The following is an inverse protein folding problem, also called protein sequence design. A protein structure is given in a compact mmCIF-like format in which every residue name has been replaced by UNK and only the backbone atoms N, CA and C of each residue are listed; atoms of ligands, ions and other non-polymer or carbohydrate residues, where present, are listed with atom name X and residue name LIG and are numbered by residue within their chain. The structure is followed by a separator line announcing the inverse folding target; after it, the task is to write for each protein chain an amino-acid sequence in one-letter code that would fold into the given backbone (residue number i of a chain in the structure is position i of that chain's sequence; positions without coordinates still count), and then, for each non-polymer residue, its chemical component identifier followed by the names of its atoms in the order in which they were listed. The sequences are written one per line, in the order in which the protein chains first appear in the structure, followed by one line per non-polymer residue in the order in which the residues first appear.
data_IF_378239336488
#
_entry.id   IF_378239336488
#
_cell.length_a   1.000
_cell.length_b   1.000
_cell.length_c   1.000
_cell.angle_alpha   90.00
_cell.angle_beta   90.00
_cell.angle_gamma   90.00
#
_symmetry.space_group_name_H-M   'P 1'
#
loop_
_entity.id
_entity.type
_entity.pdbx_description
1 polymer ?
#
# COMPACT_ATOMS: atom_id res chain seq x y z
N UNK A 1 -25.96 -18.48 0.91
CA UNK A 1 -26.55 -17.28 1.03
C UNK A 1 -26.19 -15.51 0.53
N UNK A 2 -24.85 -15.85 -0.05
CA UNK A 2 -24.77 -13.91 -0.37
C UNK A 2 -25.78 -14.43 -2.01
N UNK A 3 -26.08 -15.97 -2.84
CA UNK A 3 -27.12 -15.41 -3.87
C UNK A 3 -28.04 -14.85 -3.41
N UNK A 4 -28.53 -15.59 -2.18
CA UNK A 4 -30.19 -15.16 -2.11
C UNK A 4 -30.20 -13.58 -1.21
N UNK A 5 -28.99 -13.33 -0.65
CA UNK A 5 -29.32 -12.01 -0.39
C UNK A 5 -28.86 -10.81 -1.82
N UNK A 6 -28.35 -11.36 -3.22
CA UNK A 6 -28.08 -10.44 -4.06
C UNK A 6 -29.41 -10.79 -4.89
N UNK A 7 -30.42 -12.29 -5.04
CA UNK A 7 -31.41 -12.15 -5.55
C UNK A 7 -32.61 -11.58 -4.63
N UNK A 8 -32.37 -11.11 -3.30
CA UNK A 8 -33.18 -10.72 -2.97
C UNK A 8 -33.59 -9.39 -3.15
N UNK A 9 -32.15 -8.54 -3.62
CA UNK A 9 -32.79 -6.96 -4.66
C UNK A 9 -33.35 -7.40 -5.14
N UNK A 10 -33.75 -8.06 -6.03
CA UNK A 10 -34.77 -8.21 -7.38
C UNK A 10 -36.49 -8.47 -7.02
N UNK A 11 -36.53 -8.43 -5.47
CA UNK A 11 -38.08 -8.20 -5.13
C UNK A 11 -38.44 -6.83 -4.47
N UNK A 12 -39.43 -7.14 -4.33
CA UNK A 12 -40.38 -5.97 -3.49
C UNK A 12 -39.45 -5.39 -2.20
N UNK A 13 -39.56 -4.47 -1.66
CA UNK A 13 -38.97 -3.81 -0.40
C UNK A 13 -39.03 -4.59 0.49
N UNK A 14 -40.21 -5.21 0.96
CA UNK A 14 -40.91 -5.76 2.32
C UNK A 14 -40.47 -7.00 2.23
N UNK A 15 -40.55 -7.90 1.01
CA UNK A 15 -40.29 -9.36 0.35
C UNK A 15 -38.70 -9.38 0.69
N UNK A 16 -38.31 -8.57 0.26
CA UNK A 16 -36.33 -8.44 0.33
C UNK A 16 -35.96 -8.06 1.83
N UNK A 17 -36.68 -7.47 2.59
CA UNK A 17 -36.47 -7.00 4.05
C UNK A 17 -36.66 -8.46 4.89
N UNK A 18 -37.65 -9.18 4.48
CA UNK A 18 -38.48 -9.62 5.51
C UNK A 18 -37.19 -11.51 5.22
N UNK A 19 -36.43 -11.45 3.75
CA UNK A 19 -35.49 -12.34 3.63
C UNK A 19 -34.34 -12.26 4.11
N UNK A 20 -33.93 -10.93 3.72
CA UNK A 20 -32.78 -10.69 4.57
C UNK A 20 -32.43 -10.66 6.15
N UNK A 21 -33.82 -10.44 6.67
CA UNK A 21 -33.90 -10.88 8.28
C UNK A 21 -33.58 -12.63 8.48
N UNK A 22 -34.78 -12.83 7.81
CA UNK A 22 -33.95 -14.71 7.87
C UNK A 22 -33.01 -15.27 7.42
N UNK A 23 -32.44 -14.60 6.88
CA UNK A 23 -30.97 -15.01 6.36
C UNK A 23 -29.72 -14.63 7.14
N UNK A 24 -29.92 -13.19 7.68
CA UNK A 24 -29.13 -13.06 8.57
C UNK A 24 -29.09 -13.26 10.11
N UNK A 25 -30.31 -14.02 10.45
CA UNK A 25 -30.58 -15.23 11.89
C UNK A 25 -29.99 -16.20 11.38
N UNK A 26 -29.71 -16.98 10.17
CA UNK A 26 -29.19 -18.13 9.87
C UNK A 26 -27.79 -18.41 9.76
N UNK A 27 -27.05 -17.53 9.06
CA UNK A 27 -25.56 -17.15 8.97
C UNK A 27 -24.86 -16.47 9.56
N UNK A 28 -22.92 -16.36 9.47
CA UNK A 28 -22.28 -15.62 9.95
C UNK A 28 -21.88 -14.83 8.14
N UNK A 29 -22.18 -13.48 8.84
CA UNK A 29 -22.12 -12.94 7.32
C UNK A 29 -20.62 -12.84 6.90
N UNK A 30 -20.23 -12.82 5.90
CA UNK A 30 -19.12 -12.95 5.08
C UNK A 30 -19.00 -11.83 3.78
N UNK A 31 -17.77 -11.00 4.62
CA UNK A 31 -17.45 -9.87 4.13
C UNK A 31 -16.14 -9.76 3.01
N UNK A 32 -15.49 -9.85 1.65
CA UNK A 32 -14.55 -9.72 1.52
C UNK A 32 -14.33 -8.80 1.14
N UNK A 33 -13.18 -8.12 1.58
CA UNK A 33 -12.55 -6.93 1.46
C UNK A 33 -10.94 -6.97 0.21
N UNK A 34 -10.48 -6.35 -0.39
CA UNK A 34 -9.28 -6.23 -1.35
C UNK A 34 -8.44 -5.09 -1.42
N UNK A 35 -7.45 -4.70 -1.62
CA UNK A 35 -6.48 -3.60 -1.95
C UNK A 35 -7.47 -3.18 -3.92
N UNK A 36 -7.09 -2.23 -4.33
CA UNK A 36 -7.08 -1.58 -5.76
C UNK A 36 -5.76 -1.79 -5.72
N UNK A 37 -5.55 -2.78 -6.63
CA UNK A 37 -4.23 -3.24 -7.13
C UNK A 37 -3.60 -1.62 -7.66
N UNK A 38 -2.58 -1.27 -7.02
CA UNK A 38 -1.43 -0.20 -7.10
C UNK A 38 -2.51 1.60 -6.87
N UNK A 39 -3.16 1.29 -6.18
CA UNK A 39 -3.70 2.66 -5.55
C UNK A 39 -3.90 2.67 -4.24
N UNK A 40 -3.11 2.04 -3.30
CA UNK A 40 -3.44 2.34 -1.52
C UNK A 40 -4.65 2.51 -1.23
N UNK A 41 -5.95 1.86 -1.79
CA UNK A 41 -7.46 2.30 -1.14
C UNK A 41 -8.04 0.52 -1.16
N UNK A 42 -9.19 0.35 -0.20
CA UNK A 42 -10.07 -0.24 -0.01
C UNK A 42 -10.74 -0.59 -1.43
N UNK A 43 -11.24 -1.93 -2.06
CA UNK A 43 -12.42 -1.78 -2.30
C UNK A 43 -13.56 -1.98 -2.40
N UNK A 44 -13.84 -1.46 -1.00
CA UNK A 44 -14.84 -0.90 -0.60
C UNK A 44 -14.45 -0.18 0.95
N UNK A 45 -14.90 0.92 1.01
CA UNK A 45 -14.33 2.10 1.66
C UNK A 45 -15.51 1.75 2.59
N UNK A 46 -16.99 1.49 2.90
CA UNK A 46 -17.66 1.42 3.91
C UNK A 46 -18.15 -0.14 3.92
N UNK A 47 -18.44 -0.89 4.85
CA UNK A 47 -18.60 -2.21 4.94
C UNK A 47 -19.50 -1.95 6.44
N UNK A 48 -20.83 -2.82 6.46
CA UNK A 48 -21.86 -2.56 7.36
C UNK A 48 -21.85 -4.13 8.08
N UNK A 49 -21.56 -4.05 9.51
CA UNK A 49 -22.22 -5.34 10.69
C UNK A 49 -23.39 -4.86 11.33
N UNK A 50 -23.73 -5.71 11.65
CA UNK A 50 -24.92 -5.77 12.92
C UNK A 50 -24.31 -5.96 14.07
N UNK A 51 -24.76 -5.27 15.16
CA UNK A 51 -24.20 -4.86 16.80
C UNK A 51 -24.20 -6.39 17.56
N UNK A 52 -23.35 -6.47 17.73
CA UNK A 52 -22.91 -7.68 18.60
C UNK A 52 -23.36 -9.28 17.76
N UNK A 53 -23.77 -9.22 16.92
CA UNK A 53 -23.67 -10.53 15.49
C UNK A 53 -22.31 -11.03 15.39
N UNK A 54 -22.26 -12.59 14.55
CA UNK A 54 -20.80 -13.13 14.10
C UNK A 54 -20.16 -12.71 12.93
N UNK A 55 -19.35 -12.33 12.53
CA UNK A 55 -18.94 -12.02 11.02
C UNK A 55 -17.25 -12.38 10.87
N UNK A 56 -17.72 -12.77 9.70
CA UNK A 56 -16.67 -13.54 8.90
C UNK A 56 -16.22 -11.95 7.94
N UNK A 57 -14.54 -11.39 8.35
CA UNK A 57 -14.03 -10.30 7.11
C UNK A 57 -12.84 -11.13 6.29
N UNK A 58 -12.94 -11.59 4.89
CA UNK A 58 -12.09 -12.22 4.38
C UNK A 58 -10.99 -10.84 3.50
N UNK A 59 -9.77 -11.47 3.94
CA UNK A 59 -9.29 -10.27 3.28
C UNK A 59 -8.20 -10.48 2.42
N UNK A 60 -8.20 -10.47 1.59
CA UNK A 60 -7.70 -11.00 -0.17
C UNK A 60 -6.28 -10.16 -0.63
N UNK A 61 -5.50 -10.31 -0.48
CA UNK A 61 -4.53 -9.01 -1.12
C UNK A 61 -4.19 -9.44 -2.85
N UNK A 62 -4.76 -9.13 -3.55
CA UNK A 62 -5.24 -8.78 -4.77
C UNK A 62 -3.71 -8.20 -5.52
N UNK A 63 -3.03 -7.17 -4.52
CA UNK A 63 -2.51 -6.43 -5.18
C UNK A 63 -0.94 -6.98 -4.97
N UNK A 64 0.14 -6.07 -5.92
CA UNK A 64 1.70 -7.06 -5.77
C UNK A 64 2.33 -6.47 -4.73
N UNK A 65 2.05 -5.17 -3.53
CA UNK A 65 2.45 -4.66 -2.65
C UNK A 65 2.10 -5.36 -1.22
N UNK A 66 2.63 -5.65 0.05
CA UNK A 66 2.08 -6.03 1.00
C UNK A 66 1.03 -5.50 1.78
N UNK A 67 0.16 -5.74 2.01
CA UNK A 67 -0.81 -5.21 2.44
C UNK A 67 -1.53 -5.89 4.21
N UNK A 68 -1.94 -5.26 5.05
CA UNK A 68 -2.53 -5.75 6.27
C UNK A 68 -4.13 -4.53 6.54
N UNK A 69 -4.89 -5.82 7.33
CA UNK A 69 -6.30 -5.13 7.67
C UNK A 69 -6.48 -4.61 9.01
N UNK A 70 -6.40 -3.75 9.81
CA UNK A 70 -6.61 -3.27 11.32
C UNK A 70 -7.82 -2.65 11.36
N UNK A 71 -8.71 -3.40 12.18
CA UNK A 71 -10.40 -2.45 12.71
C UNK A 71 -9.86 -2.07 14.00
N UNK A 72 -10.00 -0.36 13.95
CA UNK A 72 -9.98 0.53 15.37
C UNK A 72 -11.10 0.84 16.02
N UNK A 73 -11.24 0.95 17.08
CA UNK A 73 -11.88 1.30 17.87
C UNK A 73 -12.17 3.41 17.04
N UNK A 74 -13.38 3.57 17.17
CA UNK A 74 -13.90 4.95 16.59
C UNK A 74 -12.62 6.22 17.11
N UNK A 75 -12.25 6.64 16.05
CA UNK A 75 -11.81 8.13 16.39
C UNK A 75 -10.28 7.87 16.05
N UNK A 76 -10.17 6.55 16.25
CA UNK A 76 -8.44 6.07 16.89
C UNK A 76 -7.34 5.95 15.84
N UNK A 77 -8.16 5.65 14.26
CA UNK A 77 -7.23 6.08 13.16
C UNK A 77 -6.11 6.21 12.74
N UNK A 78 -5.72 7.47 13.12
CA UNK A 78 -4.49 8.55 12.62
C UNK A 78 -3.90 7.93 14.07
N UNK A 79 -3.83 7.86 14.80
CA UNK A 79 -2.99 7.71 15.92
C UNK A 79 -2.39 6.00 15.96
N UNK A 80 -3.33 5.38 15.25
CA UNK A 80 -3.13 3.77 15.33
C UNK A 80 -2.66 3.59 14.11
N UNK A 81 -2.60 4.33 12.74
CA UNK A 81 -1.26 4.71 11.66
C UNK A 81 -0.04 5.20 12.27
N UNK A 82 -0.23 6.24 12.67
CA UNK A 82 1.24 6.73 13.10
C UNK A 82 2.00 5.85 14.57
N UNK A 83 1.66 5.28 14.86
CA UNK A 83 1.97 4.52 16.01
C UNK A 83 2.40 2.75 15.02
N UNK A 84 2.14 2.68 14.04
CA UNK A 84 2.40 1.85 12.89
C UNK A 84 3.77 2.15 12.02
N UNK A 85 3.78 3.17 12.04
CA UNK A 85 4.78 4.42 10.97
C UNK A 85 6.07 4.47 12.29
N UNK A 86 5.41 4.80 13.55
CA UNK A 86 6.83 4.02 14.45
C UNK A 86 7.36 2.87 14.40
N UNK A 87 6.71 2.00 14.59
CA UNK A 87 7.58 0.34 14.00
C UNK A 87 8.27 0.21 13.02
N UNK A 88 7.49 1.24 11.64
CA UNK A 88 8.71 1.25 10.78
C UNK A 88 9.87 1.93 10.94
N UNK A 89 10.61 2.43 12.48
CA UNK A 89 11.88 2.83 12.57
C UNK A 89 12.40 1.82 13.40
N UNK A 90 12.14 0.71 14.01
CA UNK A 90 12.23 -0.03 15.09
C UNK A 90 12.45 -1.49 14.09
N UNK A 91 13.78 -2.42 14.49
CA UNK A 91 13.94 -3.38 13.33
C UNK A 91 12.58 -4.58 14.17
N UNK A 92 11.96 -4.27 14.73
CA UNK A 92 10.74 -5.40 15.07
C UNK A 92 10.03 -4.81 14.13
N UNK A 93 9.51 -3.88 13.20
CA UNK A 93 8.38 -3.66 12.46
C UNK A 93 7.95 -4.65 11.51
N UNK A 94 8.49 -5.38 11.18
CA UNK A 94 8.25 -6.45 9.69
C UNK A 94 7.69 -7.58 11.01
N UNK A 95 8.60 -7.78 12.34
CA UNK A 95 8.35 -8.78 13.26
C UNK A 95 6.90 -9.03 13.86
N UNK A 96 6.45 -7.74 14.02
CA UNK A 96 4.85 -7.19 14.19
C UNK A 96 4.03 -6.98 13.29
N UNK A 97 4.78 -7.56 11.77
CA UNK A 97 3.92 -7.26 11.18
C UNK A 97 3.04 -5.81 10.75
N UNK A 98 3.72 -4.22 11.64
CA UNK A 98 3.54 -2.76 11.55
C UNK A 98 2.09 -3.04 12.47
N UNK A 99 1.35 -4.17 13.17
CA UNK A 99 0.38 -3.74 13.92
C UNK A 99 1.08 -3.37 15.45
N UNK A 100 0.37 -1.75 15.82
CA UNK A 100 0.78 -1.45 16.87
C UNK A 100 0.53 -2.36 17.92
N UNK A 101 1.24 -2.29 19.16
CA UNK A 101 0.83 -2.72 20.60
C UNK A 101 -0.16 -1.38 21.49
N UNK A 102 -1.24 -1.55 21.16
CA UNK A 102 -2.81 -0.83 21.78
C UNK A 102 -3.27 -1.43 21.84
N UNK A 103 -4.65 -0.81 22.71
CA UNK A 103 -5.96 -1.67 23.01
C UNK A 103 -6.81 -0.54 22.17
N UNK A 104 -6.25 0.24 21.24
CA UNK A 104 -7.02 1.12 19.77
C UNK A 104 -7.49 -0.41 18.92
N UNK A 105 -6.77 -1.33 19.08
CA UNK A 105 -6.55 -2.20 17.76
C UNK A 105 -7.45 -3.02 18.40
N UNK A 106 -8.71 -3.18 17.49
CA UNK A 106 -9.72 -4.34 18.12
C UNK A 106 -9.38 -5.80 16.88
N UNK A 107 -9.32 -5.42 16.19
CA UNK A 107 -9.00 -7.01 15.24
C UNK A 107 -7.75 -6.42 13.62
N UNK A 108 -6.87 -7.46 13.51
CA UNK A 108 -5.89 -7.34 12.69
C UNK A 108 -5.86 -8.65 12.07
N UNK A 109 -5.86 -8.50 10.45
CA UNK A 109 -4.87 -9.60 9.79
C UNK A 109 -3.29 -9.53 10.19
N UNK A 110 -2.57 -10.32 9.87
CA UNK A 110 -1.56 -10.38 9.27
C UNK A 110 -1.10 -9.50 8.56
N UNK A 111 0.35 -9.77 7.54
CA UNK A 111 0.94 -8.77 6.98
C UNK A 111 0.78 -9.49 5.32
N UNK A 112 -0.38 -9.52 4.91
CA UNK A 112 -0.63 -10.77 3.36
C UNK A 112 0.25 -9.96 2.81
N UNK A 113 1.03 -11.03 1.85
CA UNK A 113 2.03 -10.94 0.53
C UNK A 113 0.70 -11.00 -0.84
N UNK A 114 1.52 -10.53 -1.74
CA UNK A 114 0.82 -10.52 -3.13
C UNK A 114 -0.04 -12.08 -3.47
N UNK A 115 -0.96 -12.14 -3.16
CA UNK A 115 -1.53 -13.57 -3.53
C UNK A 115 -1.83 -14.04 -1.97
N UNK A 116 -2.00 -13.90 -1.76
CA UNK A 116 -2.40 -14.52 -0.02
C UNK A 116 -3.92 -13.89 0.70
N UNK A 117 -4.10 -14.29 1.48
CA UNK A 117 -5.50 -13.94 2.24
C UNK A 117 -5.63 -14.52 3.68
N UNK A 118 -6.27 -13.90 4.11
CA UNK A 118 -6.97 -14.44 5.64
C UNK A 118 -7.98 -13.79 6.15
N UNK A 119 -8.37 -14.76 6.83
CA UNK A 119 -10.25 -14.91 7.81
C UNK A 119 -10.01 -13.92 8.52
N UNK A 120 -10.51 -13.14 8.93
CA UNK A 120 -11.07 -12.92 10.61
C UNK A 120 -12.69 -13.27 10.81
N UNK A 121 -12.75 -14.28 11.89
CA UNK A 121 -13.99 -14.30 12.54
C UNK A 121 -14.03 -13.55 13.39
N UNK A 122 -14.86 -12.67 13.68
CA UNK A 122 -14.84 -11.35 14.85
C UNK A 122 -16.36 -11.59 15.27
N UNK A 123 -16.81 -11.29 16.53
CA UNK A 123 -17.79 -10.59 16.93
C UNK A 123 -17.99 -9.59 16.52
N UNK A 124 -19.33 -8.68 16.21
CA UNK A 124 -19.36 -7.34 15.26
C UNK A 124 -19.29 -6.42 17.38
N UNK A 125 -18.48 -5.38 17.30
CA UNK A 125 -18.82 -4.54 18.90
C UNK A 125 -20.56 -4.21 19.02
N UNK A 126 -20.51 -3.75 19.97
CA UNK A 126 -22.20 -4.28 20.72
C UNK A 126 -22.52 -2.92 20.76
N UNK A 127 -21.31 -1.60 20.61
CA UNK A 127 -21.59 -0.58 20.88
C UNK A 127 -21.76 0.52 19.15
N UNK A 128 -23.04 0.70 18.90
CA UNK A 128 -23.25 1.52 17.50
C UNK A 128 -22.09 2.36 16.99
N UNK A 129 -21.55 1.99 15.58
CA UNK A 129 -20.72 3.48 15.23
C UNK A 129 -19.83 3.19 14.49
N UNK A 130 -19.10 4.26 14.46
CA UNK A 130 -18.68 4.17 12.74
C UNK A 130 -16.88 3.42 13.84
N UNK A 131 -16.23 2.53 12.87
CA UNK A 131 -15.33 1.82 13.60
C UNK A 131 -14.33 1.69 12.34
N UNK A 132 -13.62 2.70 12.08
CA UNK A 132 -12.35 2.35 11.07
C UNK A 132 -11.55 1.47 10.65
N UNK A 133 -11.49 1.43 9.87
CA UNK A 133 -10.09 0.29 9.58
C UNK A 133 -8.74 0.31 8.46
N UNK A 134 -7.96 -0.03 8.26
CA UNK A 134 -6.82 0.81 7.77
C UNK A 134 -5.80 -0.08 7.40
N UNK A 135 -4.84 0.21 6.47
CA UNK A 135 -3.75 -0.55 5.97
C UNK A 135 -2.65 -0.17 7.24
N UNK A 136 -1.83 -0.85 7.84
CA UNK A 136 -0.40 0.02 8.87
C UNK A 136 0.98 -0.42 8.11
N UNK A 137 0.39 -0.85 7.17
CA UNK A 137 2.14 -0.98 6.11
C UNK A 137 2.53 0.56 6.10
N UNK A 138 3.96 1.13 6.95
CA UNK A 138 4.61 2.05 6.87
C UNK A 138 4.09 2.94 5.14
N UNK A 139 3.22 4.35 5.76
CA UNK A 139 3.51 4.84 4.45
C UNK A 139 1.35 4.85 4.08
N UNK A 140 0.92 3.56 4.21
CA UNK A 140 -0.17 3.45 3.60
C UNK A 140 -1.74 3.46 4.36
N UNK A 141 -1.28 4.00 5.92
CA UNK A 141 -2.60 4.47 6.55
C UNK A 141 -3.25 6.06 6.27
N UNK A 142 -2.09 6.63 5.33
CA UNK A 142 -3.21 7.98 5.07
C UNK A 142 -4.12 8.00 3.80
N UNK A 143 -3.96 7.20 3.22
CA UNK A 143 -4.60 6.66 2.05
C UNK A 143 -5.72 5.45 2.21
N UNK A 144 -5.35 3.86 2.46
CA UNK A 144 -5.41 3.36 2.13
C UNK A 144 -6.43 2.71 3.71
N UNK A 145 -7.63 3.21 3.93
CA UNK A 145 -8.70 3.01 5.13
C UNK A 145 -10.14 3.23 4.45
N UNK A 146 -11.10 2.57 5.55
CA UNK A 146 -12.43 2.84 5.02
C UNK A 146 -13.02 2.57 6.68
N UNK A 147 -14.47 2.67 6.64
CA UNK A 147 -15.36 2.54 7.91
C UNK A 147 -16.24 1.41 7.97
N UNK A 148 -16.26 0.31 8.96
CA UNK A 148 -17.08 -0.60 9.49
C UNK A 148 -17.88 0.57 10.14
N UNK A 149 -19.27 0.44 9.64
CA UNK A 149 -20.75 0.88 10.01
C UNK A 149 -21.33 -0.61 10.72
N UNK A 150 -21.30 -0.22 12.29
CA UNK A 150 -21.46 -1.38 13.46
C UNK A 150 -23.23 -0.71 13.56
N UNK A 151 -24.43 -1.06 13.14
CA UNK A 151 -25.77 -0.77 12.93
C UNK A 151 -26.18 -2.00 14.19
N UNK A 152 -27.55 -1.42 14.25
CA UNK A 152 -28.55 -2.13 15.46
C UNK A 152 -28.93 -3.16 14.19
N UNK A 153 -29.57 -3.06 12.92
CA UNK A 153 -30.13 -3.53 12.40
C UNK A 153 -29.78 -3.43 10.77
N UNK A 154 -29.21 -4.40 10.15
CA UNK A 154 -28.55 -4.27 8.94
C UNK A 154 -29.47 -4.82 8.03
N UNK A 155 -30.77 -5.15 7.87
CA UNK A 155 -31.69 -5.51 6.98
C UNK A 155 -32.10 -4.38 6.65
N UNK A 156 -32.32 -3.02 7.07
CA UNK A 156 -32.48 -1.81 6.74
C UNK A 156 -31.70 -0.95 5.47
N UNK A 157 -30.12 -1.34 5.72
CA UNK A 157 -29.69 -1.15 5.00
C UNK A 157 -29.45 -1.63 3.59
N UNK A 158 -29.53 -0.76 2.43
CA UNK A 158 -29.33 -1.02 0.94
C UNK A 158 -27.98 -2.54 0.63
N UNK A 159 -28.62 -3.40 0.21
CA UNK A 159 -27.63 -4.06 -0.29
C UNK A 159 -26.43 -3.11 -0.97
N UNK A 160 -25.39 -2.77 -0.08
CA UNK A 160 -24.37 -1.75 -1.19
C UNK A 160 -23.74 -2.98 -2.02
N UNK A 161 -24.34 -2.10 -3.45
CA UNK A 161 -23.46 -2.77 -4.54
C UNK A 161 -22.22 -2.94 -4.19
N UNK A 162 -21.85 -4.12 -4.66
CA UNK A 162 -20.67 -4.77 -5.00
C UNK A 162 -19.77 -3.89 -5.87
N UNK A 163 -18.35 -3.86 -5.31
CA UNK A 163 -17.06 -2.67 -5.24
C UNK A 163 -17.82 -1.69 -6.62
N UNK A 164 -17.25 -0.29 -6.13
CA UNK A 164 -17.58 0.36 -7.81
C UNK A 164 -17.15 -0.06 -9.10
N UNK A 165 -18.24 -0.27 -10.35
CA UNK A 165 -17.47 -0.59 -11.79
C UNK A 165 -16.38 0.19 -11.74
N UNK A 166 -15.20 -0.38 -12.11
CA UNK A 166 -14.17 0.61 -12.72
C UNK A 166 -14.21 1.83 -13.22
N UNK A 167 -13.61 2.67 -12.37
CA UNK A 167 -13.43 4.06 -12.88
C UNK A 167 -12.33 4.66 -13.91
N UNK A 168 -11.42 3.44 -13.81
CA UNK A 168 -10.02 3.63 -13.88
C UNK A 168 -9.14 2.78 -15.45
N UNK A 169 -10.33 1.82 -15.85
CA UNK A 169 -9.95 1.04 -16.71
C UNK A 169 -8.91 -0.90 -15.95
N UNK A 170 -8.95 -1.65 -16.87
CA UNK A 170 -8.36 -2.97 -16.38
C UNK A 170 -6.46 -2.55 -16.72
N UNK A 171 -6.15 -2.50 -15.26
CA UNK A 171 -4.94 -2.83 -15.08
C UNK A 171 -4.60 -4.18 -14.87
N UNK A 172 -3.96 -5.08 -16.14
CA UNK A 172 -3.91 -6.28 -16.07
C UNK A 172 -3.16 -6.69 -14.41
N UNK A 173 -4.20 -7.69 -14.17
CA UNK A 173 -3.65 -8.73 -12.82
C UNK A 173 -2.59 -9.49 -13.08
N UNK A 174 -1.50 -9.18 -12.71
CA UNK A 174 -0.06 -9.79 -12.83
C UNK A 174 -0.30 -11.28 -11.92
N UNK A 175 -0.31 -12.68 -12.27
CA UNK A 175 -0.11 -13.49 -10.93
C UNK A 175 1.27 -13.37 -10.19
N UNK A 176 1.43 -13.51 -9.05
CA UNK A 176 2.41 -14.16 -8.26
C UNK A 176 3.19 -14.56 -8.89
N UNK A 177 4.64 -14.71 -9.14
CA UNK A 177 5.67 -15.60 -9.72
C UNK A 177 6.86 -16.28 -8.48
N UNK A 178 7.17 -15.14 -7.58
CA UNK A 178 8.46 -15.67 -6.68
C UNK A 178 8.70 -14.48 -6.06
N UNK A 179 8.77 -14.42 -4.70
CA UNK A 179 9.86 -13.52 -4.13
C UNK A 179 11.33 -13.74 -4.79
N UNK A 180 12.03 -12.77 -4.93
CA UNK A 180 13.28 -12.49 -5.77
C UNK A 180 14.56 -12.18 -4.91
N UNK A 181 15.45 -12.50 -4.92
CA UNK A 181 16.79 -12.00 -4.23
C UNK A 181 17.45 -11.04 -5.05
N UNK A 182 17.95 -10.72 -4.44
CA UNK A 182 19.46 -9.47 -5.18
C UNK A 182 20.20 -10.95 -6.05
N UNK A 183 20.58 -11.73 -5.32
CA UNK A 183 21.92 -12.29 -5.67
C UNK A 183 20.97 -13.64 -7.07
N UNK A 184 19.47 -13.97 -7.18
CA UNK A 184 18.84 -14.49 -8.48
C UNK A 184 18.89 -13.50 -9.57
N UNK A 185 18.76 -12.18 -9.08
CA UNK A 185 19.05 -11.18 -10.26
C UNK A 185 20.32 -11.10 -10.69
N UNK A 186 21.27 -10.57 -10.05
CA UNK A 186 22.52 -10.34 -10.26
C UNK A 186 23.15 -12.23 -10.86
N UNK A 187 22.29 -12.93 -10.52
CA UNK A 187 23.20 -14.24 -11.45
C UNK A 187 22.88 -14.21 -13.03
N UNK A 188 21.73 -13.76 -13.41
CA UNK A 188 21.45 -13.42 -14.57
C UNK A 188 22.01 -11.96 -15.19
N UNK A 189 22.75 -11.14 -15.00
CA UNK A 189 23.03 -10.06 -14.79
C UNK A 189 23.82 -9.77 -16.23
N UNK A 190 24.69 -10.69 -16.91
CA UNK A 190 25.14 -11.06 -17.96
C UNK A 190 24.02 -11.22 -19.40
N UNK A 191 23.39 -11.68 -18.98
CA UNK A 191 22.29 -11.71 -20.04
C UNK A 191 21.48 -9.96 -20.56
N UNK A 192 21.88 -8.96 -19.85
CA UNK A 192 21.73 -7.68 -19.97
C UNK A 192 22.11 -6.63 -20.97
N UNK A 193 23.39 -7.88 -22.42
CA UNK A 193 24.10 -6.63 -22.99
C UNK A 193 23.63 -7.09 -23.89
N UNK A 194 22.83 -7.60 -24.61
CA UNK A 194 22.02 -7.87 -25.55
C UNK A 194 20.38 -8.75 -25.42
N UNK A 195 20.00 -7.89 -26.67
CA UNK A 195 18.40 -9.38 -26.81
C UNK A 195 17.63 -8.79 -26.10
N UNK A 196 17.37 -7.97 -25.40
CA UNK A 196 16.40 -7.17 -24.23
C UNK A 196 15.26 -6.85 -24.84
N UNK A 197 14.04 -6.62 -24.37
CA UNK A 197 12.68 -6.15 -24.90
C UNK A 197 12.08 -4.61 -24.23
N UNK A 198 12.98 -3.62 -25.14
CA UNK A 198 12.40 -1.93 -25.02
C UNK A 198 11.01 -2.22 -24.29
N UNK A 199 9.97 -2.39 -25.31
CA UNK A 199 8.46 -2.24 -24.91
C UNK A 199 7.98 -3.35 -23.64
N UNK A 200 8.74 -4.37 -23.47
CA UNK A 200 8.30 -5.25 -22.24
C UNK A 200 8.97 -4.46 -21.13
N UNK A 201 9.84 -3.75 -21.02
CA UNK A 201 10.25 -2.93 -19.68
C UNK A 201 9.59 -1.81 -19.78
N UNK A 202 9.53 -1.28 -21.09
CA UNK A 202 8.55 0.25 -20.81
C UNK A 202 7.14 -0.05 -20.12
N UNK A 203 6.40 -0.87 -20.48
CA UNK A 203 5.55 -1.54 -19.92
C UNK A 203 5.33 -2.01 -18.46
N UNK A 204 6.27 -2.61 -18.28
CA UNK A 204 6.40 -3.11 -17.29
C UNK A 204 6.86 -1.60 -15.70
N UNK A 205 7.46 -0.68 -15.87
CA UNK A 205 7.88 0.44 -15.31
C UNK A 205 6.76 0.99 -15.36
N UNK A 206 5.50 1.23 -15.90
CA UNK A 206 4.33 1.56 -15.97
C UNK A 206 3.42 0.94 -15.03
N UNK A 207 3.36 -0.74 -15.52
CA UNK A 207 2.12 -1.54 -14.76
C UNK A 207 2.64 -1.82 -13.32
N UNK A 208 4.04 -1.96 -13.18
CA UNK A 208 3.93 -1.93 -11.61
C UNK A 208 4.81 -0.58 -11.04
N UNK A 209 3.68 0.42 -11.23
CA UNK A 209 3.47 2.15 -11.08
C UNK A 209 5.04 2.32 -10.69
N UNK A 210 6.13 2.37 -11.12
CA UNK A 210 7.28 2.90 -11.00
C UNK A 210 7.20 4.75 -11.44
N UNK A 211 6.57 4.68 -12.68
CA UNK A 211 6.29 5.99 -12.78
C UNK A 211 5.68 6.83 -12.15
N UNK A 212 5.04 6.13 -11.13
CA UNK A 212 4.17 7.17 -10.25
C UNK A 212 5.10 7.89 -9.52
N UNK A 213 5.90 7.25 -8.73
CA UNK A 213 7.32 8.04 -7.96
C UNK A 213 8.31 8.99 -9.08
N UNK A 214 8.44 7.77 -10.14
CA UNK A 214 9.97 8.07 -10.79
C UNK A 214 9.91 8.87 -12.05
N UNK A 215 10.25 9.98 -12.43
CA UNK A 215 10.21 10.34 -13.53
C UNK A 215 11.19 9.67 -14.21
N UNK A 216 11.01 9.63 -15.87
CA UNK A 216 11.73 9.08 -16.88
C UNK A 216 11.67 10.01 -18.26
N UNK A 217 12.92 10.42 -18.47
CA UNK A 217 12.77 11.58 -19.54
C UNK A 217 11.59 12.80 -19.51
N UNK A 218 11.35 13.16 -17.98
CA UNK A 218 10.67 14.11 -17.91
C UNK A 218 9.07 13.34 -17.99
N UNK A 219 8.72 12.59 -17.80
CA UNK A 219 7.34 11.81 -17.67
C UNK A 219 7.37 10.62 -16.33
N UNK A 220 6.33 11.33 -15.48
CA UNK A 220 6.26 10.38 -14.29
C UNK A 220 6.57 11.42 -13.15
N UNK A 221 6.30 10.71 -11.77
CA UNK A 221 6.29 10.98 -10.50
C UNK A 221 7.72 11.94 -10.44
N UNK A 222 7.38 12.94 -9.26
CA UNK A 222 8.91 13.71 -8.66
C UNK A 222 8.84 13.11 -7.27
N UNK A 223 8.31 12.26 -6.61
CA UNK A 223 8.74 12.24 -5.52
C UNK A 223 9.74 11.27 -5.04
N UNK A 224 10.27 10.46 -5.99
CA UNK A 224 11.57 9.48 -5.94
C UNK A 224 12.40 10.26 -7.01
N UNK A 225 13.90 9.86 -6.66
CA UNK A 225 14.67 10.08 -8.10
C UNK A 225 14.12 10.01 -9.15
N UNK A 226 14.87 11.12 -9.83
CA UNK A 226 14.43 11.32 -11.40
C UNK A 226 15.76 10.11 -12.31
N UNK A 227 15.35 9.29 -12.83
CA UNK A 227 16.08 8.38 -13.92
C UNK A 227 16.91 8.86 -14.40
N UNK A 228 16.88 9.94 -15.02
CA UNK A 228 17.74 10.88 -15.66
C UNK A 228 19.23 10.97 -14.67
N UNK A 229 18.89 11.50 -13.27
CA UNK A 229 20.16 11.15 -12.67
C UNK A 229 20.92 10.00 -12.23
N UNK A 230 20.00 9.19 -12.08
CA UNK A 230 20.58 7.66 -12.24
C UNK A 230 21.29 6.86 -13.36
N UNK A 231 21.26 7.71 -14.43
CA UNK A 231 22.52 7.32 -15.70
C UNK A 231 23.85 8.04 -15.55
N UNK A 232 23.30 9.21 -15.09
CA UNK A 232 24.32 10.29 -14.61
C UNK A 232 25.33 10.03 -13.39
N UNK A 233 24.71 9.21 -12.80
CA UNK A 233 25.24 8.06 -11.50
C UNK A 233 25.99 7.21 -11.56
N UNK A 234 25.84 6.31 -12.85
CA UNK A 234 25.94 5.29 -13.59
C UNK A 234 26.96 5.57 -14.34
N UNK A 235 27.03 6.72 -15.05
CA UNK A 235 28.48 6.96 -15.97
C UNK A 235 29.28 7.57 -15.19
N UNK A 236 28.95 8.26 -14.04
CA UNK A 236 30.19 9.15 -13.32
C UNK A 236 30.50 7.28 -12.27
N UNK A 237 30.36 6.87 -12.35
CA UNK A 237 30.94 5.06 -11.53
C UNK A 237 30.25 5.50 -9.77
N UNK A 238 29.34 6.39 -9.94
CA UNK A 238 28.78 6.91 -8.29
C UNK A 238 27.41 6.02 -7.65
N UNK A 239 27.13 4.64 -8.97
CA UNK A 239 26.42 3.69 -8.55
C UNK A 239 26.51 2.61 -9.37
N UNK A 240 26.44 1.66 -9.68
CA UNK A 240 26.83 0.20 -10.15
C UNK A 240 25.23 -0.23 -10.63
N UNK A 241 25.35 -1.52 -11.23
CA UNK A 241 23.91 -2.27 -11.47
C UNK A 241 23.59 -2.87 -9.90
N UNK A 242 24.64 -3.55 -9.26
CA UNK A 242 24.13 -4.40 -8.31
C UNK A 242 23.67 -3.83 -7.09
N UNK A 243 23.87 -1.95 -7.02
CA UNK A 243 22.94 -1.11 -6.30
C UNK A 243 21.38 -0.93 -6.70
N UNK A 244 21.12 -1.12 -8.44
CA UNK A 244 20.16 -0.79 -8.46
C UNK A 244 19.23 -2.00 -8.60
N UNK A 245 19.92 -3.15 -9.02
CA UNK A 245 19.24 -4.51 -8.44
C UNK A 245 18.90 -4.33 -6.76
N UNK A 246 19.73 -4.23 -5.81
CA UNK A 246 19.46 -3.96 -4.90
C UNK A 246 18.70 -3.03 -4.59
N UNK A 247 18.08 -1.78 -4.72
CA UNK A 247 16.64 -1.17 -4.75
C UNK A 247 15.97 -0.71 -5.04
N UNK A 248 15.69 -2.64 -6.23
CA UNK A 248 14.55 -2.86 -6.87
C UNK A 248 13.94 -4.22 -5.97
N UNK A 249 15.07 -5.00 -5.56
CA UNK A 249 14.64 -5.94 -4.37
C UNK A 249 14.81 -5.83 -2.90
N UNK A 250 15.22 -4.92 -2.30
CA UNK A 250 15.12 -4.54 -1.19
C UNK A 250 15.30 -2.71 -0.95
N UNK A 251 14.61 -1.48 -1.68
CA UNK A 251 14.12 -0.67 -1.20
C UNK A 251 14.69 -0.08 0.10
N UNK A 252 14.91 -0.59 0.84
CA UNK A 252 14.78 -0.27 2.52
C UNK A 252 16.29 -0.51 3.00
N UNK A 253 17.15 -1.14 2.26
CA UNK A 253 18.16 -1.43 2.29
C UNK A 253 19.13 -0.36 2.50
N UNK A 254 19.31 0.84 1.96
CA UNK A 254 19.42 1.82 1.58
C UNK A 254 18.71 2.81 1.19
N UNK A 255 18.55 4.12 1.82
CA UNK A 255 17.49 5.15 0.84
C UNK A 255 18.45 6.54 1.35
N UNK A 256 18.54 7.44 0.40
CA UNK A 256 18.83 8.49 0.94
C UNK A 256 18.16 9.56 1.44
N UNK A 257 18.61 10.44 2.03
CA UNK A 257 17.99 11.18 3.58
C UNK A 257 16.87 11.82 2.81
N UNK A 258 17.22 12.94 1.96
CA UNK A 258 16.40 13.24 1.69
C UNK A 258 15.03 12.76 0.89
N UNK A 259 15.12 11.13 1.10
CA UNK A 259 13.41 10.16 0.46
C UNK A 259 12.78 9.58 2.15
N UNK A 260 13.96 9.92 3.28
CA UNK A 260 13.42 9.23 4.50
C UNK A 260 12.40 10.06 4.76
N UNK A 261 11.29 9.02 5.32
CA UNK A 261 10.07 9.55 5.88
C UNK A 261 11.17 9.75 7.83
N UNK A 262 10.77 11.12 7.86
CA UNK A 262 10.55 11.64 9.09
C UNK A 262 9.26 11.30 10.18
N UNK A 263 9.86 10.40 11.83
CA UNK A 263 8.56 10.39 12.40
C UNK A 263 9.01 11.49 13.93
N UNK A 264 8.12 12.66 13.95
CA UNK A 264 7.92 13.56 14.67
C UNK A 264 7.14 13.50 16.11
N UNK A 265 7.81 13.49 17.11
CA UNK A 265 6.76 14.00 18.33
C UNK A 265 6.67 14.81 19.15
N UNK A 266 5.86 15.81 19.23
CA UNK A 266 5.68 16.88 19.75
C UNK A 266 5.60 16.73 21.28
N UNK A 267 6.15 17.97 22.06
CA UNK A 267 5.73 18.14 23.58
C UNK A 267 4.43 17.77 24.05
N UNK A 268 3.51 17.97 22.90
CA UNK A 268 1.87 18.04 23.42
C UNK A 268 1.68 16.58 22.89
N UNK A 269 2.14 15.84 22.75
CA UNK A 269 1.97 14.30 22.46
C UNK A 269 1.90 13.99 20.98
N UNK A 270 1.10 14.78 19.57
CA UNK A 270 0.92 14.82 18.90
C UNK A 270 2.36 14.19 18.01
N UNK A 271 1.81 13.43 17.22
CA UNK A 271 2.80 12.58 16.39
C UNK A 271 2.40 13.24 14.58
N UNK A 272 3.31 13.39 14.11
CA UNK A 272 3.86 13.67 12.51
C UNK A 272 4.66 12.76 12.24
N UNK A 273 4.12 12.73 10.81
CA UNK A 273 5.05 11.69 9.89
C UNK A 273 5.21 12.04 8.48
N UNK A 274 6.30 12.21 7.92
CA UNK A 274 6.41 12.91 6.01
C UNK A 274 7.89 12.67 6.23
N UNK A 275 7.96 13.62 4.48
CA UNK A 275 9.33 13.74 4.18
C UNK A 275 9.46 14.70 4.03
N UNK A 276 10.99 14.92 4.55
CA UNK A 276 11.25 16.52 4.80
C UNK A 276 11.29 17.66 3.42
N UNK A 277 10.41 18.52 3.16
CA UNK A 277 10.36 19.26 2.27
C UNK A 277 11.24 20.65 2.28
N UNK A 278 11.38 21.03 3.46
CA UNK A 278 12.03 22.72 4.05
C UNK A 278 12.66 21.79 5.31
N UNK A 279 13.57 22.35 5.96
CA UNK A 279 13.96 22.78 6.80
C UNK A 279 15.39 23.51 6.98
N UNK A 280 15.48 24.61 8.31
CA UNK A 280 16.03 25.35 8.76
C UNK A 280 16.11 25.58 10.08
N UNK A 281 17.06 26.45 10.97
CA UNK A 281 17.20 26.87 11.77
C UNK A 281 15.77 25.82 13.22
N UNK A 282 14.80 26.40 12.81
CA UNK A 282 13.68 26.82 13.59
C UNK A 282 12.22 25.80 12.95
N UNK A 283 12.44 26.19 11.67
CA UNK A 283 11.42 25.03 11.07
C UNK A 283 11.29 24.34 10.21
N UNK A 284 10.41 23.27 10.73
CA UNK A 284 10.73 21.83 9.89
C UNK A 284 9.26 21.65 9.20
N UNK A 285 9.11 21.26 8.02
CA UNK A 285 8.36 20.97 6.72
C UNK A 285 7.85 19.54 6.14
N UNK A 286 6.96 18.66 6.39
CA UNK A 286 7.20 17.73 6.46
C UNK A 286 5.96 17.79 5.61
N UNK A 287 5.82 16.87 4.07
CA UNK A 287 4.93 16.22 3.07
C UNK A 287 4.62 14.96 3.96
N UNK A 288 3.31 15.15 4.49
CA UNK A 288 2.83 13.95 5.14
C UNK A 288 2.17 13.13 3.91
N UNK A 289 1.61 13.10 2.70
CA UNK A 289 1.46 12.85 1.50
C UNK A 289 2.05 12.72 -0.12
N UNK A 290 3.65 12.59 0.15
CA UNK A 290 4.29 13.59 -0.99
C UNK A 290 3.59 12.79 -2.77
N UNK A 291 2.89 12.25 -2.72
CA UNK A 291 1.94 11.90 -4.42
C UNK A 291 0.72 12.48 -4.44
N UNK A 292 -0.14 13.20 -2.95
CA UNK A 292 -0.33 14.56 -3.57
C UNK A 292 -0.12 15.78 -4.18
N UNK A 293 -0.97 15.77 -5.19
CA UNK A 293 -0.76 17.19 -5.97
C UNK A 293 -0.95 17.88 -5.42
N UNK A 294 -1.89 18.27 -4.43
CA UNK A 294 -1.88 19.14 -2.95
C UNK A 294 -1.14 19.27 -2.03
N UNK A 295 0.20 19.09 -1.89
CA UNK A 295 0.56 19.14 -0.83
C UNK A 295 0.43 19.94 0.55
N UNK A 296 -0.44 18.95 1.41
CA UNK A 296 -0.50 19.55 2.57
C UNK A 296 0.92 19.25 3.51
N UNK A 297 1.61 20.43 3.30
CA UNK A 297 2.56 20.49 4.21
C UNK A 297 2.33 20.96 5.87
N UNK A 298 3.30 20.14 6.57
CA UNK A 298 3.20 20.26 8.26
C UNK A 298 4.11 21.44 8.56
N UNK A 299 3.95 22.54 8.92
CA UNK A 299 5.14 23.25 9.57
C UNK A 299 5.34 22.80 11.41
N UNK A 300 6.43 22.71 11.64
CA UNK A 300 6.57 22.25 12.77
C UNK A 300 7.52 22.93 13.62
N UNK A 301 7.27 23.82 14.61
CA UNK A 301 8.51 24.17 14.81
C UNK A 301 9.53 23.48 15.95
N UNK A 302 10.82 23.34 15.60
CA UNK A 302 11.86 22.44 16.02
C UNK A 302 11.83 22.07 17.67
N UNK A 303 11.39 23.70 18.57
CA UNK A 303 11.58 24.00 19.67
C UNK A 303 10.20 22.74 20.49
N UNK A 304 9.16 22.90 19.53
CA UNK A 304 7.62 21.89 19.99
C UNK A 304 8.08 20.42 19.57
N UNK A 305 9.26 19.99 18.87
CA UNK A 305 9.81 18.50 19.16
C UNK A 305 10.36 18.55 20.51
N UNK A 306 9.42 16.95 20.75
CA UNK A 306 10.24 16.00 22.00
C UNK A 306 11.34 14.89 21.38
N UNK A 307 10.83 14.43 20.50
CA UNK A 307 11.38 13.17 19.63
C UNK A 307 11.38 13.44 17.96
N UNK A 308 12.56 12.80 17.31
CA UNK A 308 12.72 12.85 16.37
C UNK A 308 13.26 11.20 15.03
N UNK A 309 12.99 10.67 14.81
CA UNK A 309 12.74 9.35 14.60
C UNK A 309 12.95 8.97 12.80
N UNK A 310 13.89 8.35 12.12
CA UNK A 310 13.52 8.01 10.83
C UNK A 310 13.07 6.63 10.70
N UNK A 311 12.22 6.39 9.84
CA UNK A 311 11.62 5.62 9.10
C UNK A 311 12.91 4.53 8.68
N UNK A 312 13.12 2.97 8.86
CA UNK A 312 13.60 2.23 8.19
C UNK A 312 13.00 1.58 7.36
N UNK A 313 11.82 1.92 6.79
CA UNK A 313 11.06 1.37 5.53
C UNK A 313 10.98 2.25 4.86
N UNK A 314 11.48 1.87 3.15
CA UNK A 314 11.05 2.96 2.39
C UNK A 314 9.91 3.17 1.68
N UNK A 315 9.42 4.11 1.30
CA UNK A 315 8.22 4.76 0.66
C UNK A 315 7.82 3.49 -1.27
N UNK A 316 9.25 3.28 -1.13
CA UNK A 316 9.42 2.40 -2.65
C UNK A 316 8.96 1.44 -2.42
N UNK A 317 8.05 0.39 -2.61
CA UNK A 317 7.42 -0.93 -2.13
C UNK A 317 8.14 -1.81 -2.67
N UNK A 318 8.33 -3.21 -1.38
CA UNK A 318 8.61 -3.77 -1.18
C UNK A 318 7.83 -4.75 -2.49
N UNK A 319 8.71 -5.99 -2.82
CA UNK A 319 7.75 -6.68 -4.07
C UNK A 319 7.24 -6.51 -5.07
N UNK A 320 8.06 -5.19 -5.60
CA UNK A 320 7.47 -4.84 -7.05
C UNK A 320 8.08 -5.51 -7.99
N UNK A 321 9.13 -7.35 -7.91
CA UNK A 321 9.60 -7.66 -9.14
C UNK A 321 8.71 -9.17 -8.82
N UNK A 322 8.02 -9.55 -8.08
CA UNK A 322 7.38 -11.04 -7.40
C UNK A 322 6.67 -11.32 -8.30
N UNK A 323 5.55 -10.61 -9.35
CA UNK A 323 4.89 -10.91 -10.30
C UNK A 323 5.31 -11.17 -11.78
N UNK A 324 6.85 -11.01 -11.92
CA UNK A 324 7.79 -10.74 -13.10
C UNK A 324 8.68 -11.94 -13.47
N UNK A 325 8.85 -12.53 -14.57
CA UNK A 325 9.40 -13.98 -15.01
C UNK A 325 11.11 -12.76 -15.00
N UNK A 326 12.24 -13.93 -14.71
CA UNK A 326 13.51 -13.33 -15.27
C UNK A 326 13.42 -12.24 -16.01
N UNK A 327 12.73 -13.36 -17.37
CA UNK A 327 13.21 -12.18 -18.43
C UNK A 327 12.76 -10.92 -18.52
N UNK A 328 11.29 -10.65 -18.09
CA UNK A 328 10.45 -9.16 -17.74
C UNK A 328 11.55 -8.39 -16.90
N UNK A 329 12.14 -9.08 -15.58
CA UNK A 329 12.78 -7.82 -14.68
C UNK A 329 14.25 -7.66 -15.35
N UNK A 330 14.97 -8.89 -16.01
CA UNK A 330 16.40 -8.15 -17.47
C UNK A 330 15.38 -6.89 -18.29
N UNK A 331 14.36 -7.01 -18.95
CA UNK A 331 13.42 -6.13 -19.92
C UNK A 331 13.78 -4.91 -18.77
N UNK A 332 12.73 -4.73 -17.93
CA UNK A 332 12.48 -3.98 -16.94
C UNK A 332 13.91 -3.21 -16.13
N UNK A 333 14.68 -3.99 -16.19
CA UNK A 333 16.54 -3.54 -15.80
C UNK A 333 16.81 -2.47 -16.70
N UNK A 334 16.90 -3.39 -18.34
CA UNK A 334 17.34 -2.78 -19.36
C UNK A 334 16.65 -1.47 -19.85
N UNK A 335 15.59 -0.96 -19.97
CA UNK A 335 15.10 0.26 -19.65
C UNK A 335 15.37 0.83 -18.78
N UNK A 336 15.42 1.20 -17.64
CA UNK A 336 16.03 1.62 -16.49
C UNK A 336 17.32 2.09 -16.76
N UNK A 337 18.18 1.36 -16.97
CA UNK A 337 19.78 1.60 -16.97
C UNK A 337 20.27 2.47 -18.82
N UNK A 338 19.32 1.82 -19.68
CA UNK A 338 19.05 2.89 -20.71
C UNK A 338 18.62 4.15 -21.07
N UNK A 339 17.99 4.31 -19.32
CA UNK A 339 17.03 5.59 -18.97
C UNK A 339 16.01 5.76 -20.35
N UNK A 340 15.59 4.84 -20.81
CA UNK A 340 14.74 4.51 -21.58
C UNK A 340 15.14 5.09 -23.43
N UNK A 341 16.65 4.85 -23.41
CA UNK A 341 17.08 4.98 -24.84
C UNK A 341 17.11 3.55 -25.75
N UNK A 342 16.06 3.95 -26.65
CA UNK A 342 16.11 2.51 -27.76
C UNK A 342 17.18 1.90 -28.32
N UNK A 343 18.02 2.77 -28.60
CA UNK A 343 19.30 2.46 -29.33
C UNK A 343 20.04 1.65 -28.72
N UNK A 344 20.02 1.84 -26.95
CA UNK A 344 21.32 1.26 -26.09
C UNK A 344 21.50 0.02 -26.40
N UNK A 345 22.65 -0.50 -26.49
CA UNK A 345 23.33 -2.03 -26.77
C UNK A 345 22.51 -3.03 -26.69
N UNK A 346 22.00 -3.11 -24.97
CA UNK A 346 20.90 -4.28 -24.83
C UNK A 346 19.68 -4.60 -25.66
N UNK A 347 19.84 -3.79 -26.47
CA UNK A 347 18.02 -3.72 -27.15
C UNK A 347 18.45 -4.25 -29.10
N UNK A 348 20.16 -4.23 -28.72
CA UNK A 348 20.31 -5.11 -30.37
C UNK A 348 20.11 -6.23 -30.09
N UNK A 349 19.94 -7.25 -31.43
CA UNK A 349 18.98 -8.58 -31.72
C UNK A 349 20.23 -9.26 -31.89
#
# INVERSE_FOLDING_TARGET
IQLGKDLSGQLGREAAVNIRRRLADLAVDVIVLRPIPHRMIYDRPHIYIQAGKPVEIVFENVDIMPHNLIITTPGAREEVGILAERLGSTPQGFAKQFIPDTDKVLFATGMLQAGEQQRLQITAPTELGEYPFVCTFPGHWRTMFGTVHVVADISDIPLQATAPIDPHGDIPQRKFVRKWSTQDVLNAINLLESGRDFESGRQLFTQVSCVACHAMKGTGGKLAPDMVDLQKKLADQKTDVAKIVDALVVPSKEIEAKYRVQIVVMVDGKLHSGVVVFEDEKILRLSANPLDKNVKVVEIDKQDIDERDESKVSIMPEGLLNTMTRNEILDLLAYIISGANPEHPAFRK
#
